data_IF_749130381695
#
_entry.id   IF_749130381695
#
_cell.length_a   1.000
_cell.length_b   1.000
_cell.length_c   1.000
_cell.angle_alpha   90.00
_cell.angle_beta   90.00
_cell.angle_gamma   90.00
#
_symmetry.space_group_name_H-M   'P 1'
#
loop_
_entity.id
_entity.type
_entity.pdbx_description
1 polymer ?
#
# COMPACT_ATOMS: atom_id res chain seq x y z
N UNK A 1 28.88 20.21 19.67
CA UNK A 1 29.01 19.16 18.75
C UNK A 1 27.82 18.29 18.69
N UNK A 2 27.54 17.37 19.48
CA UNK A 2 26.38 16.83 20.07
C UNK A 2 24.88 17.08 19.57
N UNK A 3 24.27 18.60 19.40
CA UNK A 3 23.21 18.97 18.72
C UNK A 3 22.62 18.72 17.34
N UNK A 4 23.89 19.48 16.31
CA UNK A 4 24.33 19.27 14.72
C UNK A 4 24.21 18.11 14.57
N UNK A 5 25.22 16.63 15.74
CA UNK A 5 24.85 15.06 15.32
C UNK A 5 23.56 14.58 15.54
N UNK A 6 22.91 15.21 16.35
CA UNK A 6 21.60 14.77 17.07
C UNK A 6 20.65 15.17 15.85
N UNK A 7 20.72 16.16 15.21
CA UNK A 7 20.04 16.68 14.43
C UNK A 7 19.92 16.03 12.87
N UNK A 8 21.29 16.34 12.36
CA UNK A 8 21.56 14.79 11.12
C UNK A 8 21.29 13.47 11.48
N UNK A 9 20.84 12.89 12.92
CA UNK A 9 19.99 11.57 12.67
C UNK A 9 18.48 12.15 12.72
N UNK A 10 17.99 12.77 12.06
CA UNK A 10 16.78 13.28 11.25
C UNK A 10 16.82 12.13 9.80
N UNK A 11 15.67 11.18 9.97
CA UNK A 11 15.63 9.99 9.12
C UNK A 11 14.84 11.14 7.69
N UNK A 12 14.81 10.48 7.09
CA UNK A 12 14.32 10.90 5.57
C UNK A 12 13.39 10.06 4.81
N UNK A 13 12.13 10.16 5.60
CA UNK A 13 11.54 9.11 5.96
C UNK A 13 10.42 9.37 4.15
N UNK A 14 10.92 10.89 3.77
CA UNK A 14 10.22 11.57 2.16
C UNK A 14 11.04 10.98 1.26
N UNK A 15 12.16 10.25 1.51
CA UNK A 15 13.24 10.19 0.35
C UNK A 15 13.30 11.29 -0.79
N UNK A 16 13.70 12.27 -0.12
CA UNK A 16 13.73 13.64 -0.95
C UNK A 16 14.81 13.94 -1.28
N UNK A 17 15.41 14.97 -2.11
CA UNK A 17 16.70 14.98 -2.99
C UNK A 17 17.84 15.48 -2.04
N UNK A 18 19.27 14.83 -1.79
CA UNK A 18 19.58 15.24 -0.11
C UNK A 18 20.35 16.65 0.04
N UNK A 19 19.86 17.19 -0.92
CA UNK A 19 19.97 18.95 -0.76
C UNK A 19 18.73 19.63 0.44
N UNK A 20 17.52 19.05 0.14
CA UNK A 20 16.08 19.59 0.25
C UNK A 20 16.34 19.21 1.71
N UNK A 21 17.06 17.72 2.14
CA UNK A 21 17.07 17.05 3.31
C UNK A 21 17.71 17.73 4.14
N UNK A 22 19.20 18.31 3.79
CA UNK A 22 20.15 19.01 4.57
C UNK A 22 19.60 20.37 4.69
N UNK A 23 18.51 20.78 4.15
CA UNK A 23 18.13 22.44 4.03
C UNK A 23 17.05 21.98 5.49
N UNK A 24 16.32 21.35 5.65
CA UNK A 24 15.49 20.71 5.94
C UNK A 24 16.52 20.43 8.04
N UNK A 25 16.96 19.60 7.94
CA UNK A 25 18.13 19.14 9.27
C UNK A 25 18.44 20.65 9.49
N UNK A 26 19.28 21.66 8.53
CA UNK A 26 20.06 22.99 8.72
C UNK A 26 18.29 23.63 9.36
N UNK A 27 17.54 23.83 8.84
CA UNK A 27 16.24 24.57 9.62
C UNK A 27 16.10 24.22 11.39
N UNK A 28 15.47 22.95 11.57
CA UNK A 28 15.79 22.50 12.56
C UNK A 28 17.32 23.04 13.74
N UNK A 29 18.12 22.30 13.10
CA UNK A 29 19.68 22.63 13.69
C UNK A 29 19.64 24.35 14.46
N UNK A 30 19.64 24.91 13.61
CA UNK A 30 19.14 26.92 13.71
C UNK A 30 18.42 27.06 14.94
N UNK A 31 16.81 26.31 14.58
CA UNK A 31 15.82 26.82 15.41
C UNK A 31 16.84 26.40 17.32
N UNK A 32 17.19 25.28 17.14
CA UNK A 32 17.68 24.64 18.47
C UNK A 32 18.62 25.11 19.29
N UNK A 33 19.78 25.35 17.88
CA UNK A 33 20.59 26.00 18.67
C UNK A 33 20.74 27.47 18.70
N UNK A 34 19.61 28.37 18.34
CA UNK A 34 19.02 30.10 18.96
C UNK A 34 18.74 29.82 19.92
N UNK A 35 17.06 29.07 19.77
CA UNK A 35 15.99 29.34 20.63
C UNK A 35 15.73 28.11 21.65
N UNK A 36 16.51 27.35 21.57
CA UNK A 36 16.20 25.78 22.40
C UNK A 36 15.40 25.01 22.21
N UNK A 37 14.62 25.19 21.17
CA UNK A 37 13.53 24.24 20.59
C UNK A 37 13.13 24.95 19.39
N UNK A 38 12.53 24.06 18.36
CA UNK A 38 12.51 24.18 16.92
C UNK A 38 11.00 25.26 16.76
N UNK A 39 10.93 26.19 15.75
CA UNK A 39 9.64 26.95 15.60
C UNK A 39 8.34 26.22 15.81
N UNK A 40 7.62 26.45 16.86
CA UNK A 40 6.50 25.98 16.50
C UNK A 40 5.32 26.20 15.51
N UNK A 41 5.26 27.51 14.76
CA UNK A 41 4.55 28.02 13.38
C UNK A 41 5.41 26.93 12.47
N UNK A 42 6.42 26.85 12.14
CA UNK A 42 6.78 26.15 11.12
C UNK A 42 6.28 24.77 11.38
N UNK A 43 6.74 24.20 12.17
CA UNK A 43 6.20 23.00 13.08
C UNK A 43 4.58 22.92 12.69
N UNK A 44 3.52 23.83 12.87
CA UNK A 44 2.41 23.26 12.96
C UNK A 44 1.89 23.55 11.14
N UNK A 45 2.80 24.52 10.27
CA UNK A 45 2.54 24.79 8.53
C UNK A 45 2.53 23.32 8.30
N UNK A 46 3.63 22.81 8.62
CA UNK A 46 3.85 21.59 8.34
C UNK A 46 2.90 20.46 8.18
N UNK A 47 3.01 20.55 9.76
CA UNK A 47 1.55 19.29 9.85
C UNK A 47 0.26 20.12 9.30
N UNK A 48 0.02 20.98 9.10
CA UNK A 48 -1.39 21.34 8.29
C UNK A 48 -1.72 20.56 6.94
N UNK A 49 -0.09 20.84 6.54
CA UNK A 49 0.41 20.37 5.00
C UNK A 49 -0.33 19.06 4.84
N UNK A 50 0.50 18.37 6.18
CA UNK A 50 0.17 16.75 6.10
C UNK A 50 -1.25 16.49 5.89
N UNK A 51 -2.30 17.26 6.74
CA UNK A 51 -3.43 16.95 7.71
C UNK A 51 -4.50 17.02 6.72
N UNK A 52 -4.65 16.25 5.84
CA UNK A 52 -5.89 15.56 4.76
C UNK A 52 -5.62 14.47 4.56
N UNK A 53 -6.90 13.66 4.05
CA UNK A 53 -6.74 12.08 3.75
C UNK A 53 -7.45 12.17 2.73
N UNK A 54 -7.99 13.16 1.75
CA UNK A 54 -7.60 13.29 0.34
C UNK A 54 -6.77 12.57 -1.03
N UNK A 55 -7.21 12.50 -1.95
CA UNK A 55 -6.46 12.13 -3.02
C UNK A 55 -6.16 10.29 -3.31
N UNK A 56 -4.79 10.04 -3.76
CA UNK A 56 -5.11 8.66 -3.92
C UNK A 56 -3.82 7.85 -3.28
N UNK A 57 -3.55 6.65 -2.65
CA UNK A 57 -2.67 5.88 -2.54
C UNK A 57 -1.51 6.41 -2.19
N UNK A 58 -0.41 7.15 -3.35
CA UNK A 58 0.58 7.58 -3.50
C UNK A 58 0.42 8.83 -2.77
N UNK A 59 -0.54 9.96 -3.02
CA UNK A 59 -0.49 11.26 -2.43
C UNK A 59 -0.80 10.72 -0.94
N UNK A 60 -1.43 9.76 -0.39
CA UNK A 60 -1.50 9.49 1.14
C UNK A 60 -0.05 8.88 1.24
N UNK A 61 0.37 7.83 1.15
CA UNK A 61 1.78 7.59 1.28
C UNK A 61 2.74 9.00 1.35
N UNK A 62 2.84 9.41 0.74
CA UNK A 62 3.27 10.60 0.78
C UNK A 62 3.30 11.53 1.96
N UNK A 63 1.80 11.81 2.61
CA UNK A 63 1.58 12.85 3.44
C UNK A 63 1.64 12.11 4.83
N UNK A 64 1.48 10.30 4.72
CA UNK A 64 2.12 9.77 5.76
C UNK A 64 4.36 10.12 5.71
N UNK A 65 4.42 10.26 4.90
CA UNK A 65 6.39 10.17 5.20
C UNK A 65 6.59 11.40 5.62
N UNK A 66 5.65 12.44 5.29
CA UNK A 66 6.07 13.67 5.56
C UNK A 66 5.45 14.21 6.96
N UNK A 67 4.56 13.77 7.66
CA UNK A 67 3.90 13.49 8.96
C UNK A 67 4.88 12.89 9.83
N UNK A 68 5.35 11.57 9.84
CA UNK A 68 6.41 10.73 10.81
C UNK A 68 7.52 11.80 10.53
N UNK A 69 8.39 12.69 9.49
CA UNK A 69 9.28 13.47 10.17
C UNK A 69 8.52 14.18 11.35
N UNK A 70 7.64 14.60 11.53
CA UNK A 70 7.20 15.69 12.71
C UNK A 70 6.96 14.95 14.16
N UNK A 71 5.86 13.57 13.68
CA UNK A 71 6.59 12.53 14.83
C UNK A 71 7.88 12.42 15.24
N UNK A 72 8.60 11.92 14.28
CA UNK A 72 9.96 12.23 15.05
C UNK A 72 10.39 12.83 16.08
N UNK A 73 10.13 14.29 15.26
CA UNK A 73 10.60 15.61 16.17
C UNK A 73 9.60 16.05 17.31
N UNK A 74 8.88 15.30 17.11
CA UNK A 74 7.55 15.31 18.44
C UNK A 74 8.14 14.73 19.22
N UNK A 75 8.66 13.43 19.54
CA UNK A 75 9.51 12.80 20.35
C UNK A 75 10.71 12.66 20.59
N UNK A 76 11.46 13.81 19.84
CA UNK A 76 12.83 13.90 20.75
C UNK A 76 12.82 14.96 21.64
N UNK A 77 13.33 14.42 23.25
CA UNK A 77 13.28 15.35 24.03
C UNK A 77 14.15 16.96 24.65
N UNK A 78 13.18 17.81 24.77
CA UNK A 78 13.69 19.05 24.57
C UNK A 78 13.90 19.84 23.49
N UNK A 79 12.95 19.00 22.47
CA UNK A 79 13.03 19.92 21.11
C UNK A 79 12.25 20.72 20.49
N UNK A 80 10.87 20.70 21.70
CA UNK A 80 9.66 21.18 21.58
C UNK A 80 9.08 22.19 23.25
N UNK A 81 8.47 23.26 22.85
CA UNK A 81 8.20 23.99 23.60
C UNK A 81 6.86 23.25 24.50
N UNK A 82 5.75 22.60 23.61
CA UNK A 82 5.14 21.76 24.17
C UNK A 82 5.20 20.29 23.27
N UNK A 83 5.90 19.52 24.43
CA UNK A 83 6.24 18.02 23.63
C UNK A 83 4.96 17.02 23.56
N UNK A 84 3.80 17.34 24.49
CA UNK A 84 2.78 16.52 24.88
C UNK A 84 1.89 16.85 23.65
N UNK A 85 1.36 17.64 23.66
CA UNK A 85 0.79 18.63 22.45
C UNK A 85 0.60 18.15 20.94
N UNK A 86 2.05 18.34 20.57
CA UNK A 86 2.69 17.80 19.67
C UNK A 86 2.45 16.26 19.02
N UNK A 87 3.17 15.79 20.28
CA UNK A 87 2.89 14.17 20.15
C UNK A 87 1.41 13.46 19.40
N UNK A 88 0.45 14.12 20.58
CA UNK A 88 -0.68 13.81 20.24
C UNK A 88 -1.25 14.43 19.11
N UNK A 89 -0.90 15.40 18.46
CA UNK A 89 -1.61 16.35 17.12
C UNK A 89 -0.58 15.10 16.04
N UNK A 90 0.41 14.96 16.23
CA UNK A 90 1.04 14.14 15.06
C UNK A 90 0.43 12.49 15.16
N UNK A 91 0.51 11.86 16.04
CA UNK A 91 -0.38 10.57 16.31
C UNK A 91 -1.57 10.57 15.34
N UNK A 92 -2.34 11.60 15.92
CA UNK A 92 -4.19 12.00 15.87
C UNK A 92 -3.48 11.75 13.97
N UNK A 93 -3.01 12.34 13.36
CA UNK A 93 -2.79 12.88 11.93
C UNK A 93 -1.86 11.60 11.14
N UNK A 94 -1.12 11.04 11.95
CA UNK A 94 -0.80 9.98 11.63
C UNK A 94 -1.65 8.71 11.30
N UNK A 95 -2.74 8.35 12.25
CA UNK A 95 -3.87 7.72 12.54
C UNK A 95 -5.00 7.77 11.54
N UNK A 96 -5.08 8.71 11.06
CA UNK A 96 -6.33 9.10 9.97
C UNK A 96 -5.87 8.86 8.89
N UNK A 97 -4.43 9.46 8.18
CA UNK A 97 -3.94 9.37 7.31
C UNK A 97 -3.78 7.78 6.81
N UNK A 98 -3.56 6.86 7.98
CA UNK A 98 -3.00 5.22 7.89
C UNK A 98 -4.71 4.81 7.92
N UNK A 99 -5.42 5.01 8.38
CA UNK A 99 -6.56 4.58 7.83
C UNK A 99 -7.66 4.97 6.91
N UNK A 100 -7.28 6.33 6.15
CA UNK A 100 -7.19 6.77 4.74
C UNK A 100 -6.92 6.18 3.81
N UNK A 101 -5.47 5.91 4.01
CA UNK A 101 -4.92 4.51 3.24
C UNK A 101 -4.88 3.23 3.21
N UNK A 102 -5.43 2.53 4.10
CA UNK A 102 -5.67 1.05 4.56
C UNK A 102 -7.30 1.13 3.80
N UNK A 103 -8.05 2.20 3.71
CA UNK A 103 -9.27 2.15 3.35
C UNK A 103 -9.03 2.00 1.67
N UNK A 104 -8.27 2.91 0.90
CA UNK A 104 -8.12 2.79 -0.47
C UNK A 104 -7.17 1.47 -1.09
N UNK A 105 -6.75 1.06 -0.21
CA UNK A 105 -5.82 -0.44 -0.53
C UNK A 105 -6.84 -1.41 -0.28
N UNK A 106 -8.19 -1.46 0.63
CA UNK A 106 -8.58 -2.51 0.48
C UNK A 106 -9.64 -2.72 -0.69
N UNK A 107 -10.13 -1.35 -0.96
CA UNK A 107 -10.89 -0.84 -1.86
C UNK A 107 -10.66 -1.17 -3.42
N UNK A 108 -9.21 -0.75 -3.50
CA UNK A 108 -8.12 -1.13 -4.79
C UNK A 108 -8.44 -2.63 -4.84
N UNK A 109 -8.06 -3.59 -3.80
CA UNK A 109 -8.11 -5.11 -4.24
C UNK A 109 -9.18 -5.60 -4.07
N UNK A 110 -10.42 -5.38 -3.68
CA UNK A 110 -11.83 -5.61 -4.19
C UNK A 110 -11.87 -5.51 -5.43
N UNK A 111 -11.67 -4.18 -5.77
CA UNK A 111 -11.90 -3.76 -7.67
C UNK A 111 -11.42 -4.55 -8.34
N UNK A 112 -9.82 -4.75 -7.88
CA UNK A 112 -9.40 -6.04 -8.60
C UNK A 112 -9.70 -7.29 -8.86
N UNK A 113 -10.10 -7.74 -7.81
CA UNK A 113 -10.82 -8.93 -7.64
C UNK A 113 -11.91 -8.93 -8.59
N UNK A 114 -12.99 -8.54 -8.44
CA UNK A 114 -14.22 -8.42 -9.23
C UNK A 114 -13.90 -7.96 -10.80
N UNK A 115 -12.96 -6.75 -11.29
CA UNK A 115 -13.13 -7.04 -12.25
C UNK A 115 -12.17 -8.40 -13.34
N UNK A 116 -11.52 -8.94 -12.67
CA UNK A 116 -10.98 -10.20 -12.71
C UNK A 116 -12.34 -11.06 -12.90
N UNK A 117 -12.80 -11.13 -11.87
CA UNK A 117 -13.98 -12.43 -11.72
C UNK A 117 -15.12 -11.85 -13.00
N UNK A 118 -15.50 -10.36 -13.34
CA UNK A 118 -16.30 -9.82 -14.12
C UNK A 118 -15.50 -10.35 -15.09
N UNK A 119 -14.37 -10.27 -16.08
CA UNK A 119 -13.56 -10.90 -17.04
C UNK A 119 -14.25 -12.09 -17.44
N UNK A 120 -13.95 -13.09 -16.61
CA UNK A 120 -14.03 -14.24 -16.45
C UNK A 120 -15.60 -14.79 -16.86
N UNK A 121 -16.47 -13.85 -16.07
CA UNK A 121 -18.12 -14.06 -16.55
C UNK A 121 -18.17 -13.73 -17.62
N UNK A 122 -17.69 -12.52 -18.37
CA UNK A 122 -17.80 -12.27 -19.57
C UNK A 122 -17.00 -12.91 -20.56
N UNK A 123 -15.75 -13.30 -20.43
CA UNK A 123 -15.13 -14.54 -21.23
C UNK A 123 -16.52 -15.79 -21.46
N UNK A 124 -17.42 -16.33 -20.97
CA UNK A 124 -18.42 -17.14 -21.56
C UNK A 124 -17.65 -18.31 -21.52
N UNK A 125 -16.56 -18.84 -21.33
CA UNK A 125 -15.69 -19.56 -21.61
C UNK A 125 -16.23 -20.94 -20.73
N UNK A 126 -16.74 -21.83 -21.17
CA UNK A 126 -17.36 -23.67 -20.57
C UNK A 126 -16.03 -24.01 -19.76
N UNK A 127 -15.71 -24.45 -18.91
CA UNK A 127 -14.73 -24.58 -18.46
C UNK A 127 -14.68 -25.78 -19.00
N UNK A 128 -13.44 -26.40 -19.75
CA UNK A 128 -12.66 -27.21 -20.41
C UNK A 128 -12.53 -28.36 -19.43
N UNK A 129 -13.54 -29.61 -20.25
CA UNK A 129 -13.70 -30.60 -18.59
C UNK A 129 -12.83 -31.94 -19.39
N UNK A 130 -12.08 -32.26 -18.91
CA UNK A 130 -11.03 -33.33 -19.41
C UNK A 130 -11.27 -34.98 -18.59
N UNK A 131 -12.06 -35.89 -18.90
CA UNK A 131 -12.12 -36.93 -18.57
C UNK A 131 -10.56 -38.38 -19.22
N UNK A 132 -10.18 -38.82 -17.89
CA UNK A 132 -9.02 -39.77 -18.11
C UNK A 132 -9.57 -40.65 -18.82
N UNK A 133 -8.65 -41.46 -19.18
CA UNK A 133 -9.07 -43.49 -19.46
C UNK A 133 -9.29 -43.72 -18.27
N UNK A 134 -8.45 -43.66 -17.05
CA UNK A 134 -9.24 -44.12 -16.10
C UNK A 134 -10.34 -43.74 -14.97
N UNK A 135 -11.08 -42.74 -15.78
CA UNK A 135 -12.17 -41.84 -15.41
C UNK A 135 -11.93 -41.38 -14.21
N UNK A 136 -11.13 -40.52 -14.55
CA UNK A 136 -10.55 -39.58 -13.65
C UNK A 136 -11.09 -38.31 -14.01
N UNK A 137 -11.71 -37.43 -13.47
CA UNK A 137 -12.47 -36.17 -14.20
C UNK A 137 -11.49 -34.92 -13.74
N UNK A 138 -11.86 -33.80 -14.74
CA UNK A 138 -10.40 -32.57 -14.51
C UNK A 138 -11.20 -31.98 -15.07
N UNK A 139 -10.73 -30.44 -14.34
CA UNK A 139 -11.65 -29.42 -15.14
C UNK A 139 -10.46 -28.20 -14.62
N UNK A 140 -10.28 -27.76 -15.81
CA UNK A 140 -9.00 -26.68 -15.91
C UNK A 140 -7.59 -27.53 -15.04
N UNK A 141 -7.53 -28.06 -15.61
CA UNK A 141 -6.44 -29.79 -15.08
C UNK A 141 -6.55 -29.54 -13.11
N UNK A 142 -7.52 -29.15 -13.01
CA UNK A 142 -7.48 -29.41 -11.02
C UNK A 142 -8.62 -31.09 -10.72
N UNK A 143 -8.28 -31.76 -10.21
CA UNK A 143 -9.02 -33.18 -10.15
C UNK A 143 -10.29 -32.66 -9.17
N UNK A 144 -11.43 -33.22 -9.78
CA UNK A 144 -13.07 -33.20 -9.57
C UNK A 144 -13.77 -34.10 -9.01
N UNK A 145 -13.27 -35.64 -9.30
CA UNK A 145 -14.01 -36.67 -9.01
C UNK A 145 -13.72 -37.78 -9.96
N UNK A 146 -14.05 -38.79 -9.68
CA UNK A 146 -14.01 -40.06 -10.72
C UNK A 146 -15.32 -40.26 -11.26
N UNK A 147 -15.55 -40.93 -12.52
CA UNK A 147 -16.42 -41.60 -12.92
C UNK A 147 -16.66 -42.95 -13.45
N UNK A 148 -17.37 -43.72 -12.57
CA UNK A 148 -17.75 -44.83 -13.35
C UNK A 148 -18.72 -45.50 -13.83
N UNK A 149 -18.19 -47.04 -14.50
CA UNK A 149 -19.49 -47.02 -15.15
C UNK A 149 -20.42 -46.59 -16.01
N UNK A 150 -19.56 -45.85 -16.95
CA UNK A 150 -20.07 -44.81 -18.46
C UNK A 150 -19.13 -46.01 -19.48
N UNK A 151 -20.33 -46.42 -20.50
CA UNK A 151 -19.98 -46.56 -21.55
C UNK A 151 -19.99 -45.51 -22.88
N UNK A 152 -18.92 -45.28 -22.81
CA UNK A 152 -19.29 -44.84 -24.41
C UNK A 152 -19.13 -45.44 -25.79
N UNK A 153 -20.05 -45.04 -26.52
CA UNK A 153 -20.25 -45.69 -28.24
C UNK A 153 -19.88 -44.53 -29.13
N UNK A 154 -18.91 -44.56 -29.77
CA UNK A 154 -18.45 -43.43 -30.69
C UNK A 154 -19.04 -43.85 -32.10
N UNK A 155 -19.89 -42.61 -32.29
CA UNK A 155 -20.92 -42.62 -33.35
C UNK A 155 -19.86 -43.27 -34.96
N UNK A 156 -19.83 -43.70 -35.62
CA UNK A 156 -18.96 -44.21 -36.78
C UNK A 156 -19.06 -42.98 -38.22
N UNK A 157 -20.46 -42.28 -37.81
CA UNK A 157 -20.37 -41.35 -38.76
C UNK A 157 -20.13 -39.81 -38.31
N UNK A 158 -19.82 -39.72 -37.28
CA UNK A 158 -19.06 -38.43 -36.48
C UNK A 158 -17.60 -38.14 -36.54
N UNK A 159 -17.19 -38.67 -38.09
CA UNK A 159 -15.58 -37.59 -38.60
C UNK A 159 -16.14 -36.48 -38.91
N UNK A 160 -15.40 -35.45 -38.30
CA UNK A 160 -15.39 -34.33 -38.29
C UNK A 160 -14.13 -33.58 -38.90
N UNK A 161 -13.88 -32.67 -39.74
CA UNK A 161 -12.66 -32.20 -39.80
C UNK A 161 -11.37 -32.26 -39.01
N UNK A 162 -11.38 -32.58 -37.80
CA UNK A 162 -10.31 -32.11 -36.30
C UNK A 162 -9.55 -33.39 -35.86
N UNK A 163 -10.00 -34.61 -37.25
CA UNK A 163 -9.25 -35.41 -36.58
C UNK A 163 -7.70 -35.65 -37.44
N UNK A 164 -6.97 -34.80 -38.05
CA UNK A 164 -5.75 -35.00 -38.34
C UNK A 164 -5.11 -33.33 -37.69
N UNK A 165 -4.39 -33.71 -36.72
CA UNK A 165 -3.12 -32.89 -35.85
C UNK A 165 -2.03 -33.90 -35.33
#
# INVERSE_FOLDING_TARGET
VALLWEACALPDYRKIAPAQHADLIASIYMDLARHGHVDENYMAEQVRRADTTEGDIDTLSHRIAQIRTWTFVSNRPGWLADRAHWQEKTREIEDRLSDALHERLTKRFVDRRTSVLMRRLRENTMPEAEISPTGTVLVEGHHVGELQGFRFTADQSAGGEDAKA
#
